data_IF_109724243175
#
_entry.id   IF_109724243175
#
_cell.length_a   1.000
_cell.length_b   1.000
_cell.length_c   1.000
_cell.angle_alpha   90.00
_cell.angle_beta   90.00
_cell.angle_gamma   90.00
#
_symmetry.space_group_name_H-M   'P 1'
#
loop_
_entity.id
_entity.type
_entity.pdbx_description
1 polymer ?
#
# COMPACT_ATOMS: atom_id res chain seq x y z
N UNK A 1 -14.24 -18.24 -2.00
CA UNK A 1 -14.07 -17.70 -3.04
C UNK A 1 -13.01 -16.67 -2.56
N UNK A 2 -11.49 -16.38 -3.33
CA UNK A 2 -10.69 -15.39 -2.79
C UNK A 2 -11.26 -13.84 -3.06
N UNK A 3 -11.66 -13.36 -1.98
CA UNK A 3 -12.28 -12.16 -1.80
C UNK A 3 -11.21 -10.72 -1.86
N UNK A 4 -11.27 -10.14 -2.62
CA UNK A 4 -10.17 -9.08 -2.99
C UNK A 4 -9.18 -9.24 -3.41
N UNK A 5 -9.08 -10.05 -4.19
CA UNK A 5 -7.67 -10.35 -5.26
C UNK A 5 -8.08 -9.78 -6.88
N UNK A 6 -9.09 -9.55 -6.80
CA UNK A 6 -9.45 -8.88 -8.38
C UNK A 6 -9.10 -8.03 -8.65
N UNK A 7 -9.36 -6.82 -7.39
CA UNK A 7 -8.89 -5.52 -7.14
C UNK A 7 -7.56 -5.41 -6.29
N UNK A 8 -7.25 -6.06 -5.97
CA UNK A 8 -5.23 -5.75 -5.23
C UNK A 8 -4.80 -5.14 -5.06
N UNK A 9 -4.30 -5.09 -6.70
CA UNK A 9 -3.50 -4.22 -7.28
C UNK A 9 -4.06 -2.60 -7.61
N UNK A 10 -5.24 -2.37 -7.92
CA UNK A 10 -6.13 -1.38 -7.91
C UNK A 10 -5.95 -1.03 -6.64
N UNK A 11 -6.21 -1.55 -5.70
CA UNK A 11 -6.35 -1.28 -4.10
C UNK A 11 -4.94 -0.27 -3.76
N UNK A 12 -3.40 -1.25 -4.47
CA UNK A 12 -2.70 -0.72 -3.59
C UNK A 12 -2.04 0.52 -4.64
N UNK A 13 -2.39 0.93 -5.56
CA UNK A 13 -1.93 2.23 -6.21
C UNK A 13 -3.27 3.09 -5.24
N UNK A 14 -4.32 3.23 -5.12
CA UNK A 14 -5.44 3.92 -4.97
C UNK A 14 -5.08 4.27 -3.09
N UNK A 15 -4.42 2.93 -2.65
CA UNK A 15 -3.68 3.54 -1.18
C UNK A 15 -2.78 4.39 -1.45
N UNK A 16 -1.78 4.58 -1.48
CA UNK A 16 -0.64 4.95 -1.92
C UNK A 16 -1.39 6.53 -2.56
N UNK A 17 -2.24 6.75 -3.37
CA UNK A 17 -2.33 7.76 -4.25
C UNK A 17 -2.84 8.51 -2.70
N UNK A 18 -3.88 7.77 -2.00
CA UNK A 18 -4.48 8.39 -0.65
C UNK A 18 -3.49 8.47 0.14
N UNK A 19 -2.88 8.05 0.51
CA UNK A 19 -1.42 8.19 1.47
C UNK A 19 -0.70 9.84 1.00
N UNK A 20 -0.21 9.45 -0.39
CA UNK A 20 0.53 11.01 -0.86
C UNK A 20 -0.06 12.38 -0.42
N UNK A 21 -1.62 11.70 -1.28
CA UNK A 21 -3.01 13.01 -1.55
C UNK A 21 -2.73 13.48 0.87
N UNK A 22 -3.20 12.89 1.33
CA UNK A 22 -2.87 13.04 2.66
C UNK A 22 -1.89 13.26 3.33
N UNK A 23 -0.61 13.77 3.07
CA UNK A 23 0.74 13.35 3.06
C UNK A 23 1.37 12.57 4.40
N UNK A 24 0.94 11.66 4.15
CA UNK A 24 1.51 10.63 4.95
C UNK A 24 3.02 9.91 4.83
N UNK A 25 3.71 10.08 3.52
CA UNK A 25 5.05 10.01 2.98
C UNK A 25 4.83 8.10 3.37
N UNK A 26 5.86 8.09 2.91
CA UNK A 26 6.50 6.20 3.06
C UNK A 26 7.17 6.16 4.45
N UNK A 27 7.25 4.48 4.63
CA UNK A 27 8.00 4.04 5.88
C UNK A 27 9.37 4.04 5.19
N UNK A 28 10.50 4.20 6.09
CA UNK A 28 11.78 3.56 5.92
C UNK A 28 11.79 1.82 6.82
N UNK A 29 13.03 1.57 5.92
CA UNK A 29 13.51 -0.24 6.85
C UNK A 29 13.95 0.23 8.52
N UNK A 30 14.38 1.14 9.09
CA UNK A 30 14.15 1.73 10.10
C UNK A 30 12.91 1.44 11.27
N UNK A 31 11.77 1.21 10.77
CA UNK A 31 10.65 0.92 11.54
C UNK A 31 10.14 2.15 12.05
N UNK A 32 10.18 3.42 12.34
CA UNK A 32 10.09 4.63 12.85
C UNK A 32 8.27 4.65 12.91
N UNK A 33 7.92 4.37 11.08
CA UNK A 33 6.34 4.44 11.15
C UNK A 33 5.60 3.92 11.92
N UNK A 34 6.20 2.60 12.05
CA UNK A 34 5.16 0.89 12.82
C UNK A 34 4.99 1.62 14.47
N UNK A 35 6.16 1.77 14.74
CA UNK A 35 5.89 2.42 16.12
C UNK A 35 5.33 3.95 16.71
N UNK A 36 4.87 4.11 15.68
CA UNK A 36 4.27 5.70 15.81
C UNK A 36 3.34 5.56 15.53
N UNK A 37 2.47 4.61 14.73
CA UNK A 37 1.17 4.63 14.06
C UNK A 37 0.21 4.11 14.81
N UNK A 38 -1.02 5.00 14.91
CA UNK A 38 -2.06 4.61 16.13
C UNK A 38 -2.85 3.62 15.64
N UNK A 39 -2.59 3.30 14.29
CA UNK A 39 -3.07 1.75 13.90
C UNK A 39 -2.60 0.72 13.99
N UNK A 40 -1.09 0.50 14.80
CA UNK A 40 -0.40 -0.78 14.60
C UNK A 40 -0.10 -1.11 13.38
N UNK A 41 0.01 -0.66 12.39
CA UNK A 41 0.22 -1.23 10.87
C UNK A 41 1.48 -1.62 10.73
N UNK A 42 1.50 -3.22 10.35
CA UNK A 42 3.22 -3.82 11.38
C UNK A 42 3.74 -3.65 9.68
N UNK A 43 5.42 -3.87 9.15
CA UNK A 43 6.28 -3.50 8.61
C UNK A 43 5.85 -4.78 7.90
N UNK A 44 4.91 -6.39 8.10
CA UNK A 44 4.76 -7.02 7.35
C UNK A 44 3.60 -6.52 6.32
N UNK A 45 2.92 -5.29 6.27
CA UNK A 45 1.70 -5.67 5.84
C UNK A 45 2.35 -3.97 4.98
N UNK A 46 3.27 -3.13 5.60
CA UNK A 46 3.87 -2.00 4.95
C UNK A 46 4.42 -3.04 3.47
N UNK A 47 5.51 -3.33 3.80
CA UNK A 47 6.28 -4.55 2.96
C UNK A 47 5.01 -5.23 1.94
N UNK A 48 3.93 -5.44 1.75
CA UNK A 48 3.22 -5.95 1.18
C UNK A 48 2.35 -4.87 0.32
N UNK A 49 1.92 -4.17 0.96
CA UNK A 49 1.67 -3.13 0.34
C UNK A 49 2.95 -2.82 -0.91
N UNK A 50 3.88 -2.30 -0.46
CA UNK A 50 5.01 -1.47 -1.31
C UNK A 50 5.57 -3.44 -2.78
N UNK A 51 5.42 -4.66 -2.47
CA UNK A 51 5.34 -5.43 -3.09
C UNK A 51 4.05 -5.10 -3.94
N UNK A 52 2.99 -5.05 -3.85
CA UNK A 52 1.78 -5.04 -4.25
C UNK A 52 1.75 -3.64 -5.22
N UNK A 53 2.08 -2.42 -5.08
CA UNK A 53 2.52 -1.54 -5.53
C UNK A 53 3.46 -1.39 -6.91
N UNK A 54 4.47 -2.37 -6.70
CA UNK A 54 5.67 -2.89 -7.70
C UNK A 54 4.98 -3.68 -8.84
N UNK A 55 3.92 -4.74 -8.33
CA UNK A 55 3.48 -5.47 -8.84
C UNK A 55 2.39 -4.38 -10.21
N UNK A 56 1.64 -3.55 -9.81
CA UNK A 56 0.90 -3.23 -9.99
C UNK A 56 1.40 -1.90 -11.34
N UNK A 57 2.39 -1.62 -10.95
CA UNK A 57 3.50 -0.86 -11.70
C UNK A 57 3.55 -1.23 -13.46
N UNK A 58 3.82 -2.59 -13.06
CA UNK A 58 4.15 -3.40 -14.41
C UNK A 58 3.12 -3.97 -14.95
N UNK A 59 1.87 -4.17 -14.36
CA UNK A 59 0.84 -4.45 -14.55
C UNK A 59 -0.32 -3.92 -15.06
N UNK A 60 -0.44 -1.95 -15.30
CA UNK A 60 -1.18 -1.11 -15.92
C UNK A 60 -2.55 -0.67 -14.60
N UNK A 61 -2.19 -1.62 -13.72
CA UNK A 61 -3.12 -1.31 -12.38
C UNK A 61 -3.49 0.23 -11.97
N UNK A 62 -4.97 0.11 -11.16
CA UNK A 62 -5.06 1.67 -11.11
C UNK A 62 -5.82 2.73 -11.42
N UNK A 63 -6.55 2.29 -12.94
CA UNK A 63 -7.21 2.88 -13.98
C UNK A 63 -9.07 2.76 -13.48
N UNK A 64 -9.23 1.31 -12.62
CA UNK A 64 -10.40 1.16 -12.57
C UNK A 64 -11.69 1.66 -11.84
N UNK A 65 -11.12 3.25 -11.78
CA UNK A 65 -12.89 4.07 -10.97
C UNK A 65 -12.99 5.46 -11.63
#
# INVERSE_FOLDING_TARGET
MPQGQPERYDRAVLMVNAMDEEGFGGCTNIGECEAVCPKEISLDFIAQLNRDLIKASFMGAGKRL
#
